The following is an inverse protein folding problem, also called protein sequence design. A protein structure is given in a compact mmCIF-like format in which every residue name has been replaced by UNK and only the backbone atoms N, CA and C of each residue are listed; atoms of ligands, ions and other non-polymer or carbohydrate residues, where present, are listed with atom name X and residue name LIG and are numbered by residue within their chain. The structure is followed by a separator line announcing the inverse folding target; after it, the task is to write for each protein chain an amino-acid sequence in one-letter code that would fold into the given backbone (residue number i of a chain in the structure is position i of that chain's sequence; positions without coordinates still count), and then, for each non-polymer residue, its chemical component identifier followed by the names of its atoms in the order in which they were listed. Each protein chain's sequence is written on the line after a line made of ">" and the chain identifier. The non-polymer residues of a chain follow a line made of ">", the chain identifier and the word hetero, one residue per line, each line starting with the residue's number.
data_IF_508458003285
#
_entry.id   IF_508458003285
#
_cell.length_a   1.000
_cell.length_b   1.000
_cell.length_c   1.000
_cell.angle_alpha   90.00
_cell.angle_beta   90.00
_cell.angle_gamma   90.00
#
_symmetry.space_group_name_H-M   'P 1'
#
loop_
_entity.id
_entity.type
_entity.pdbx_description
1 polymer ?
#
# COMPACT_ATOMS: atom_id res chain seq x y z
N UNK A 1 -0.64 -7.83 -23.98
CA UNK A 1 -0.42 -7.14 -23.75
C UNK A 1 -0.38 -6.31 -22.45
N UNK A 2 0.35 -5.87 -21.30
CA UNK A 2 0.17 -5.14 -19.88
C UNK A 2 -0.85 -4.35 -20.34
N UNK A 3 -2.36 -4.50 -19.67
CA UNK A 3 -3.22 -3.73 -19.18
C UNK A 3 -3.73 -3.17 -18.31
N UNK A 4 -2.35 -2.96 -17.26
CA UNK A 4 -2.57 -2.58 -16.25
C UNK A 4 -1.07 -1.05 -16.15
N UNK A 5 -0.90 -0.77 -14.87
CA UNK A 5 0.36 0.45 -14.45
C UNK A 5 0.48 0.00 -12.77
N UNK A 6 1.75 0.26 -12.81
CA UNK A 6 2.19 -0.39 -11.67
C UNK A 6 2.10 0.73 -10.71
N UNK A 7 1.86 0.58 -9.61
CA UNK A 7 1.84 1.85 -8.49
C UNK A 7 2.45 1.30 -7.13
N UNK A 8 2.49 2.34 -6.47
CA UNK A 8 3.35 1.61 -5.30
C UNK A 8 2.78 3.14 -3.94
N UNK A 9 2.15 2.49 -2.31
CA UNK A 9 1.40 3.32 -1.75
C UNK A 9 2.23 3.05 -0.42
N UNK A 10 2.25 4.18 0.44
CA UNK A 10 2.72 3.88 1.82
C UNK A 10 1.58 3.67 2.92
N UNK A 11 1.17 2.43 3.55
CA UNK A 11 0.59 2.58 5.18
C UNK A 11 1.61 3.10 5.95
N UNK A 12 1.23 4.53 6.31
CA UNK A 12 1.68 5.13 7.35
C UNK A 12 1.56 5.31 8.67
N UNK A 13 1.54 4.68 9.12
CA UNK A 13 1.44 4.62 11.08
C UNK A 13 2.27 5.30 11.69
N UNK A 14 1.72 5.82 12.68
CA UNK A 14 2.17 7.12 13.67
C UNK A 14 2.24 6.81 15.11
N UNK A 15 3.37 6.56 15.80
CA UNK A 15 2.77 6.88 17.39
C UNK A 15 2.02 8.25 17.31
N UNK A 16 0.94 7.96 18.24
CA UNK A 16 0.33 9.40 18.94
C UNK A 16 0.08 9.27 20.71
N UNK A 17 0.69 10.72 21.09
CA UNK A 17 0.52 10.49 22.49
C UNK A 17 -0.58 10.38 22.90
N UNK A 18 -1.31 9.83 23.24
CA UNK A 18 -3.00 9.86 23.92
C UNK A 18 -2.91 10.51 25.71
N UNK A 19 -3.88 11.50 26.06
CA UNK A 19 -4.04 11.81 27.22
C UNK A 19 -4.79 10.31 27.88
N UNK A 20 -4.23 10.35 29.31
CA UNK A 20 -4.79 9.38 29.84
C UNK A 20 -6.32 8.84 29.51
N UNK A 21 -7.49 9.78 29.19
CA UNK A 21 -9.16 10.08 29.29
C UNK A 21 -9.05 9.34 27.46
N UNK A 22 -7.90 9.59 26.73
CA UNK A 22 -8.54 9.05 24.90
C UNK A 22 -7.78 7.63 24.85
N UNK A 23 -6.84 7.27 25.90
CA UNK A 23 -6.11 5.47 25.80
C UNK A 23 -6.95 4.74 26.40
N UNK A 24 -8.01 5.18 27.43
CA UNK A 24 -9.07 4.37 27.72
C UNK A 24 -10.20 4.07 26.96
N UNK A 25 -10.53 4.65 25.81
CA UNK A 25 -11.22 4.88 24.73
C UNK A 25 -11.16 3.67 23.83
N UNK A 26 -9.98 3.99 23.29
CA UNK A 26 -9.68 3.44 22.03
C UNK A 26 -8.45 2.46 21.79
N UNK A 27 -8.05 2.20 22.93
CA UNK A 27 -6.96 1.04 22.94
C UNK A 27 -5.38 1.05 21.89
N UNK A 28 -5.58 1.87 20.87
CA UNK A 28 -4.81 2.19 19.97
C UNK A 28 -4.06 3.43 20.63
N UNK A 29 -2.46 3.08 20.22
CA UNK A 29 -1.43 4.36 20.43
C UNK A 29 -0.74 4.74 19.16
N UNK A 30 -1.23 4.58 17.83
CA UNK A 30 -0.85 4.73 16.65
C UNK A 30 -2.45 5.03 15.65
N UNK A 31 -1.97 6.19 14.69
CA UNK A 31 -2.60 6.68 13.95
C UNK A 31 -2.47 6.11 12.20
N UNK A 32 -3.35 6.30 11.21
CA UNK A 32 -2.84 5.77 10.09
C UNK A 32 -2.93 7.47 9.22
N UNK A 33 -2.41 7.29 8.53
CA UNK A 33 -2.41 8.44 7.38
C UNK A 33 -3.60 8.22 6.23
N UNK A 34 -4.45 8.76 6.44
CA UNK A 34 -5.34 8.58 4.74
C UNK A 34 -5.77 10.49 4.06
N UNK A 35 -5.75 10.41 2.95
CA UNK A 35 -5.71 11.41 2.37
C UNK A 35 -7.10 11.44 1.44
N UNK A 36 -7.93 12.69 1.42
CA UNK A 36 -8.82 12.94 0.36
C UNK A 36 -8.39 13.08 -0.88
N UNK A 37 -8.67 12.37 -2.23
CA UNK A 37 -8.69 12.87 -3.17
C UNK A 37 -9.36 14.02 -3.51
N UNK A 38 -8.88 15.20 -4.61
CA UNK A 38 -9.98 15.91 -5.00
C UNK A 38 -10.51 15.43 -5.97
N UNK A 39 -12.33 16.11 -5.72
CA UNK A 39 -13.44 15.79 -6.74
C UNK A 39 -13.31 15.79 -8.26
N UNK A 40 -11.87 16.36 -8.84
CA UNK A 40 -11.36 16.30 -10.57
C UNK A 40 -10.40 14.96 -10.90
N UNK A 41 -10.43 14.24 -9.57
CA UNK A 41 -9.21 13.26 -9.95
C UNK A 41 -9.59 12.40 -10.94
N UNK A 42 -8.72 11.95 -11.91
CA UNK A 42 -9.02 10.82 -13.00
C UNK A 42 -9.46 9.31 -12.44
N UNK A 43 -8.96 9.20 -11.36
CA UNK A 43 -9.18 7.80 -10.88
C UNK A 43 -9.63 8.35 -9.13
N UNK A 44 -11.15 7.45 -8.98
CA UNK A 44 -11.47 7.53 -7.13
C UNK A 44 -11.83 8.83 -6.92
N UNK A 45 -12.19 10.16 -7.66
CA UNK A 45 -12.19 11.30 -6.91
C UNK A 45 -13.00 11.48 -6.20
N UNK A 46 -12.75 12.06 -4.97
CA UNK A 46 -13.60 12.65 -3.42
C UNK A 46 -13.34 11.21 -2.60
N UNK A 47 -12.67 10.33 -2.87
CA UNK A 47 -12.56 8.84 -2.13
C UNK A 47 -11.16 9.52 -0.93
N UNK A 48 -11.01 8.42 0.38
CA UNK A 48 -9.69 8.27 0.89
C UNK A 48 -9.15 7.55 0.27
N UNK A 49 -7.41 7.65 0.36
CA UNK A 49 -6.76 7.03 -0.33
C UNK A 49 -5.36 6.81 0.78
N UNK A 50 -4.29 5.99 0.99
CA UNK A 50 -2.98 6.28 1.14
C UNK A 50 -2.25 6.89 0.64
N UNK A 51 -1.28 7.33 1.05
CA UNK A 51 -0.44 7.92 -0.10
C UNK A 51 0.17 7.45 -0.96
N UNK A 52 -0.25 7.80 -2.54
CA UNK A 52 0.88 6.40 -3.02
C UNK A 52 0.20 6.78 -4.81
N UNK A 53 0.88 6.84 -5.63
CA UNK A 53 0.98 6.47 -7.36
C UNK A 53 1.26 5.87 -7.94
N UNK A 54 1.58 6.07 -9.40
CA UNK A 54 2.20 5.30 -10.67
C UNK A 54 3.71 5.55 -10.49
N UNK A 55 4.54 4.25 -11.16
CA UNK A 55 5.58 4.65 -10.82
C UNK A 55 6.25 5.23 -11.89
N UNK A 56 7.31 5.97 -12.14
CA UNK A 56 7.82 6.97 -12.51
C UNK A 56 9.52 6.21 -13.47
N UNK A 57 9.72 6.37 -14.25
CA UNK A 57 10.99 5.60 -15.12
C UNK A 57 12.01 6.76 -13.70
N UNK A 58 12.20 7.69 -13.38
CA UNK A 58 12.42 8.00 -12.81
C UNK A 58 13.06 7.65 -11.38
N UNK A 59 12.20 6.63 -10.74
CA UNK A 59 11.92 5.96 -9.45
C UNK A 59 13.33 4.99 -9.83
N UNK A 60 13.27 4.58 -10.84
CA UNK A 60 14.02 3.42 -11.23
C UNK A 60 15.29 3.80 -11.80
N UNK A 61 15.99 4.87 -11.72
CA UNK A 61 17.01 5.42 -12.40
C UNK A 61 18.55 4.95 -11.39
N UNK A 62 19.38 4.52 -11.82
CA UNK A 62 20.29 4.16 -11.50
C UNK A 62 21.09 5.19 -10.66
N UNK A 63 21.46 6.50 -11.08
CA UNK A 63 21.85 7.85 -10.74
C UNK A 63 21.42 7.17 -8.93
N UNK A 64 20.38 7.19 -8.11
CA UNK A 64 19.92 5.97 -7.27
C UNK A 64 21.45 5.95 -6.49
N UNK A 65 21.68 4.76 -7.21
CA UNK A 65 23.02 4.30 -6.36
C UNK A 65 24.15 5.11 -6.25
N UNK A 66 24.08 6.24 -6.86
CA UNK A 66 25.11 7.02 -6.70
C UNK A 66 25.02 7.73 -5.54
N UNK A 67 23.84 8.35 -5.36
CA UNK A 67 23.48 8.94 -3.95
C UNK A 67 23.64 8.11 -2.28
N UNK A 68 22.68 7.04 -2.39
CA UNK A 68 23.13 6.24 -1.72
C UNK A 68 24.66 5.67 -1.48
N UNK A 69 25.54 5.88 -2.10
CA UNK A 69 27.01 5.81 -1.95
C UNK A 69 27.40 6.98 -1.39
N UNK A 70 27.14 8.28 -1.10
CA UNK A 70 27.65 8.82 -0.84
C UNK A 70 27.57 8.89 1.12
N UNK A 71 26.28 8.07 1.15
CA UNK A 71 25.82 7.74 2.63
C UNK A 71 26.58 6.50 2.95
N UNK A 72 27.09 5.76 2.21
CA UNK A 72 27.98 4.38 2.81
C UNK A 72 27.37 3.16 1.95
N UNK A 73 26.60 3.39 1.61
CA UNK A 73 25.66 2.12 1.08
C UNK A 73 26.52 1.59 -0.19
N UNK A 74 26.15 0.45 -0.64
CA UNK A 74 26.87 -0.47 -1.73
C UNK A 74 26.01 -1.34 -2.51
N UNK A 75 25.99 -2.21 -3.11
CA UNK A 75 24.91 -2.66 -4.28
C UNK A 75 23.95 -4.31 -3.29
N UNK A 76 25.52 -4.53 -2.59
CA UNK A 76 24.83 -5.69 -1.28
C UNK A 76 24.01 -4.75 -0.61
N UNK A 77 23.59 -3.86 -0.16
CA UNK A 77 22.70 -3.10 1.04
C UNK A 77 21.46 -3.66 0.18
N UNK A 78 21.05 -3.09 -1.54
CA UNK A 78 20.20 -3.30 -2.06
C UNK A 78 19.52 -4.92 -2.36
N UNK A 79 20.70 -5.58 -2.40
CA UNK A 79 19.95 -7.21 -2.08
C UNK A 79 19.43 -7.87 -0.62
N UNK A 80 19.48 -6.90 0.27
CA UNK A 80 18.29 -7.02 1.54
C UNK A 80 17.07 -6.50 1.45
N UNK A 81 16.90 -5.97 0.65
CA UNK A 81 15.78 -5.23 -0.01
C UNK A 81 14.73 -6.27 -0.67
N UNK A 82 15.87 -7.88 -1.26
CA UNK A 82 15.24 -8.58 -2.18
C UNK A 82 14.55 -9.77 -1.28
N UNK A 83 13.44 -10.38 -1.78
CA UNK A 83 12.85 -11.64 -1.29
C UNK A 83 14.42 -12.56 -1.20
N UNK A 84 14.49 -13.53 -0.15
CA UNK A 84 15.23 -14.38 0.26
C UNK A 84 15.16 -15.49 -0.89
N UNK A 85 16.05 -15.75 -1.75
CA UNK A 85 15.82 -16.55 -2.92
C UNK A 85 16.42 -18.17 -3.05
N UNK A 86 15.96 -18.40 -1.31
CA UNK A 86 16.89 -19.27 -0.72
C UNK A 86 15.84 -20.95 -1.19
N UNK A 87 14.87 -20.55 -1.96
CA UNK A 87 13.95 -22.20 -2.16
C UNK A 87 13.87 -22.15 -3.98
N UNK A 88 14.43 -23.05 -3.54
CA UNK A 88 14.13 -24.11 -5.24
C UNK A 88 12.91 -24.36 -4.72
N UNK A 89 11.76 -23.89 -4.62
CA UNK A 89 10.42 -24.45 -4.36
C UNK A 89 9.84 -24.63 -5.68
N UNK A 90 9.98 -26.11 -6.15
CA UNK A 90 9.13 -26.73 -6.93
C UNK A 90 7.99 -26.00 -6.77
N UNK A 91 7.12 -26.14 -8.20
CA UNK A 91 6.02 -25.65 -8.14
C UNK A 91 5.03 -25.94 -7.17
N UNK A 92 4.50 -25.46 -6.57
CA UNK A 92 3.02 -25.94 -5.84
C UNK A 92 2.31 -24.53 -6.54
N UNK A 93 1.18 -25.00 -7.73
CA UNK A 93 0.06 -24.51 -8.52
C UNK A 93 -0.63 -23.63 -8.29
N UNK A 94 -0.72 -23.16 -7.01
CA UNK A 94 -1.80 -22.40 -6.56
C UNK A 94 -1.42 -20.98 -6.20
N UNK A 95 -0.44 -20.41 -5.86
CA UNK A 95 -0.20 -19.44 -5.66
C UNK A 95 0.39 -18.13 -6.64
N UNK A 96 -1.14 -17.44 -6.60
CA UNK A 96 -0.87 -16.04 -7.94
C UNK A 96 0.88 -15.46 -7.17
N UNK A 97 2.03 -15.18 -7.87
CA UNK A 97 2.97 -14.71 -7.31
C UNK A 97 2.94 -13.44 -7.51
N UNK A 98 3.14 -12.04 -7.07
CA UNK A 98 3.49 -10.98 -7.27
C UNK A 98 4.78 -10.64 -8.73
N UNK A 99 3.72 -10.64 -9.77
CA UNK A 99 4.57 -10.00 -11.06
C UNK A 99 5.15 -8.53 -11.21
N UNK A 100 4.80 -7.71 -9.93
CA UNK A 100 5.03 -6.34 -9.79
C UNK A 100 6.85 -6.05 -9.80
N UNK A 101 7.24 -7.27 -8.75
CA UNK A 101 8.67 -7.28 -9.02
C UNK A 101 9.24 -7.96 -10.27
N UNK A 102 8.51 -7.98 -11.08
CA UNK A 102 9.22 -8.82 -12.67
C UNK A 102 10.39 -7.11 -13.25
N UNK A 103 11.35 -7.51 -13.79
CA UNK A 103 12.18 -6.66 -13.98
C UNK A 103 11.84 -5.94 -15.45
N UNK A 104 11.55 -5.08 -15.69
CA UNK A 104 10.71 -4.26 -16.83
C UNK A 104 11.76 -4.48 -18.03
N UNK A 105 13.20 -3.51 -17.15
CA UNK A 105 14.44 -3.70 -18.25
C UNK A 105 15.88 -4.35 -17.66
N UNK A 106 16.71 -4.36 -18.07
CA UNK A 106 18.42 -4.89 -17.65
C UNK A 106 18.81 -3.87 -16.78
N UNK A 107 18.65 -2.38 -17.33
CA UNK A 107 19.36 -1.35 -17.21
C UNK A 107 18.64 -0.31 -16.02
N UNK A 108 17.86 -1.28 -15.43
CA UNK A 108 17.16 -0.48 -14.03
C UNK A 108 17.14 -1.05 -12.63
N UNK A 109 17.18 -0.41 -11.39
CA UNK A 109 17.29 -0.57 -10.24
C UNK A 109 16.02 -1.68 -10.18
N UNK A 110 16.21 -3.03 -9.15
CA UNK A 110 15.75 -3.70 -8.89
C UNK A 110 13.99 -3.29 -8.75
N UNK A 111 13.36 -3.60 -8.62
CA UNK A 111 11.97 -3.39 -8.77
C UNK A 111 11.29 -3.13 -7.20
N UNK A 112 12.26 -3.71 -5.94
CA UNK A 112 12.08 -3.93 -4.58
C UNK A 112 12.45 -2.37 -4.23
N UNK A 113 13.64 -2.07 -5.02
CA UNK A 113 14.06 -0.45 -4.52
C UNK A 113 13.29 0.57 -5.34
N UNK A 114 13.06 0.29 -6.97
CA UNK A 114 12.11 1.31 -7.76
C UNK A 114 10.77 1.83 -6.46
N UNK A 115 10.39 0.39 -6.20
CA UNK A 115 8.69 0.53 -5.98
C UNK A 115 8.90 1.31 -4.52
N UNK A 116 9.96 1.23 -3.32
CA UNK A 116 9.91 1.94 -2.68
C UNK A 116 9.94 3.53 -2.57
N UNK A 117 11.29 3.89 -3.30
CA UNK A 117 11.31 5.25 -3.58
C UNK A 117 10.22 6.47 -4.14
N UNK A 118 9.10 5.15 -5.64
CA UNK A 118 8.04 5.89 -5.95
C UNK A 118 6.70 5.85 -4.86
N UNK A 119 6.85 4.75 -3.73
CA UNK A 119 5.84 5.17 -2.71
C UNK A 119 6.32 6.39 -2.00
N UNK A 120 7.87 6.26 -1.80
CA UNK A 120 8.25 7.53 -0.73
C UNK A 120 7.68 8.86 -1.48
N UNK A 121 8.34 8.78 -3.12
CA UNK A 121 8.38 10.36 -3.63
C UNK A 121 6.60 10.25 -3.90
N UNK A 122 5.62 10.01 -4.29
CA UNK A 122 4.30 9.80 -4.08
C UNK A 122 3.92 10.60 -2.81
N UNK A 123 4.26 9.82 -1.23
CA UNK A 123 4.20 10.38 0.14
C UNK A 123 4.28 11.56 -0.07
N UNK A 124 5.93 12.32 -0.35
CA UNK A 124 6.22 13.59 -0.38
C UNK A 124 5.27 14.81 -1.38
N UNK A 125 4.75 14.07 -2.84
CA UNK A 125 4.21 14.98 -3.40
C UNK A 125 3.04 15.36 -3.03
N UNK A 126 1.86 14.42 -2.54
CA UNK A 126 0.58 14.18 -2.03
C UNK A 126 0.55 15.21 -0.73
N UNK A 127 1.46 14.93 0.06
CA UNK A 127 1.86 14.97 1.35
C UNK A 127 2.60 16.11 2.21
N UNK A 128 3.44 15.93 1.57
CA UNK A 128 4.91 16.90 2.11
C UNK A 128 5.68 16.25 3.10
N UNK A 129 5.22 14.82 3.24
CA UNK A 129 6.10 14.07 4.44
C UNK A 129 7.25 13.18 3.21
N UNK A 130 8.50 13.46 3.88
CA UNK A 130 9.56 13.19 3.17
C UNK A 130 10.17 12.17 4.13
N UNK A 131 9.94 10.53 3.75
CA UNK A 131 10.34 9.68 4.50
C UNK A 131 11.69 9.25 4.08
N UNK A 132 12.69 9.56 4.97
CA UNK A 132 14.32 9.85 4.33
C UNK A 132 15.21 9.83 5.76
N UNK A 133 16.06 9.19 5.52
CA UNK A 133 17.69 9.35 6.14
C UNK A 133 18.75 10.36 5.82
N UNK A 134 19.59 10.47 6.73
CA UNK A 134 20.99 11.67 6.42
C UNK A 134 22.57 10.94 7.35
N UNK A 135 21.90 9.79 8.00
CA UNK A 135 23.03 9.35 8.78
C UNK A 135 23.78 7.95 8.55
N UNK A 136 23.24 7.44 7.25
CA UNK A 136 23.58 6.23 6.90
C UNK A 136 23.58 4.72 7.82
N UNK A 137 22.31 4.90 8.46
CA UNK A 137 21.76 3.74 9.61
C UNK A 137 20.75 3.62 9.17
N UNK A 138 20.46 2.46 9.11
CA UNK A 138 18.93 1.46 9.37
C UNK A 138 18.16 1.70 10.42
N UNK A 139 17.16 1.57 10.77
CA UNK A 139 16.35 1.56 11.75
C UNK A 139 15.04 0.65 11.11
N UNK A 140 14.70 -0.08 12.01
CA UNK A 140 12.90 -0.80 11.58
C UNK A 140 12.09 0.78 11.56
N UNK A 141 12.14 1.59 12.61
CA UNK A 141 11.10 2.67 12.49
C UNK A 141 11.64 3.53 11.47
N UNK A 142 10.91 3.96 10.42
CA UNK A 142 10.54 5.03 9.52
C UNK A 142 10.91 6.49 9.96
N UNK A 143 12.68 7.10 9.18
CA UNK A 143 13.29 8.70 9.35
C UNK A 143 12.11 9.37 8.49
N UNK A 144 11.85 10.44 8.95
CA UNK A 144 10.95 11.67 8.51
C UNK A 144 12.22 12.88 8.06
N UNK A 145 12.49 13.38 7.30
CA UNK A 145 13.06 14.38 6.88
C UNK A 145 12.04 16.07 6.81
N UNK A 146 11.90 16.34 7.89
CA UNK A 146 11.08 17.96 8.14
C UNK A 146 11.64 18.84 6.79
N UNK A 147 10.49 19.27 6.41
CA UNK A 147 10.45 20.33 4.91
C UNK A 147 9.04 21.32 5.70
N UNK A 148 9.22 22.84 5.62
CA UNK A 148 8.49 24.01 5.52
C UNK A 148 8.32 24.77 5.14
N UNK A 149 7.20 25.48 5.18
CA UNK A 149 6.97 26.50 4.46
C UNK A 149 7.11 26.35 3.01
N UNK A 150 7.58 28.01 2.29
CA UNK A 150 8.02 28.13 0.83
C UNK A 150 8.74 26.65 0.39
N UNK A 151 9.80 26.38 1.08
CA UNK A 151 10.50 25.32 0.73
C UNK A 151 9.67 23.96 -0.26
N UNK A 152 8.95 23.87 1.10
CA UNK A 152 7.94 22.53 1.01
C UNK A 152 7.42 23.01 -0.40
N UNK A 153 6.19 23.65 -0.52
CA UNK A 153 5.85 23.92 -1.89
C UNK A 153 6.47 24.24 -3.16
N UNK A 154 7.50 24.42 -3.03
CA UNK A 154 8.54 24.41 -3.87
C UNK A 154 8.99 23.18 -4.21
N UNK A 155 9.06 22.32 -3.61
CA UNK A 155 9.80 21.30 -3.83
C UNK A 155 8.32 20.39 -4.30
N UNK A 156 7.24 20.33 -3.71
CA UNK A 156 6.52 19.20 -4.30
C UNK A 156 5.66 19.65 -5.23
N UNK A 157 5.79 21.23 -6.00
CA UNK A 157 5.39 21.49 -7.51
C UNK A 157 6.42 20.96 -8.43
N UNK A 158 7.64 21.06 -8.09
CA UNK A 158 8.81 20.67 -9.12
C UNK A 158 8.46 19.14 -9.09
N UNK A 159 8.71 18.00 -7.75
CA UNK A 159 8.54 16.81 -7.88
C UNK A 159 6.89 16.69 -8.71
N UNK A 160 6.12 16.92 -8.31
CA UNK A 160 4.86 16.60 -8.55
C UNK A 160 4.70 16.87 -10.95
N UNK A 161 5.51 17.99 -10.80
CA UNK A 161 6.12 18.61 -12.41
C UNK A 161 7.10 17.53 -13.03
N UNK A 162 7.73 17.04 -12.59
CA UNK A 162 8.68 16.27 -13.37
C UNK A 162 9.60 14.97 -11.42
N UNK A 163 9.20 13.97 -12.04
CA UNK A 163 9.32 12.88 -10.78
C UNK A 163 10.90 13.03 -10.36
N UNK A 164 11.46 13.38 -11.59
CA UNK A 164 13.36 13.52 -11.76
C UNK A 164 13.36 14.14 -11.16
N UNK A 165 13.33 15.29 -10.51
CA UNK A 165 13.26 16.35 -9.34
C UNK A 165 13.15 15.95 -8.03
N UNK A 166 12.43 14.62 -7.61
CA UNK A 166 12.84 13.94 -6.42
C UNK A 166 14.31 13.54 -6.09
N UNK A 167 14.83 13.01 -7.00
CA UNK A 167 16.08 13.10 -7.01
C UNK A 167 17.31 13.99 -6.59
N UNK A 168 16.90 15.20 -7.19
CA UNK A 168 17.58 16.23 -7.16
C UNK A 168 17.52 17.43 -5.74
N UNK A 169 16.07 17.05 -5.11
CA UNK A 169 15.80 17.09 -4.28
C UNK A 169 16.59 16.72 -2.79
N UNK A 170 16.14 15.62 -2.82
CA UNK A 170 17.09 14.74 -1.84
C UNK A 170 18.63 14.49 -1.85
N UNK A 171 19.56 15.11 -2.67
CA UNK A 171 20.58 15.21 -3.26
C UNK A 171 21.13 16.60 -2.48
N UNK A 172 20.11 17.75 -2.85
CA UNK A 172 20.08 19.03 -2.15
C UNK A 172 19.93 19.11 -0.57
N UNK A 173 19.28 18.13 -0.46
CA UNK A 173 18.93 18.07 1.11
C UNK A 173 20.06 17.46 2.09
N UNK A 174 20.87 16.24 1.20
CA UNK A 174 21.79 15.57 1.76
C UNK A 174 21.08 14.89 2.38
N UNK A 175 20.21 14.32 2.18
CA UNK A 175 19.43 12.93 2.54
C UNK A 175 19.35 12.09 1.05
N UNK A 176 18.63 10.64 1.99
CA UNK A 176 17.86 9.37 0.77
C UNK A 176 16.84 9.28 0.99
N UNK A 177 15.97 8.61 0.48
CA UNK A 177 14.72 7.85 0.87
C UNK A 177 15.17 6.48 1.82
N UNK A 178 14.31 6.32 2.80
CA UNK A 178 14.65 5.56 4.06
C UNK A 178 13.64 4.59 3.56
N UNK A 179 14.68 3.29 2.22
CA UNK A 179 14.17 2.44 2.19
C UNK A 179 14.13 1.13 2.70
N UNK A 180 14.80 0.70 3.66
CA UNK A 180 14.80 -0.18 4.91
C UNK A 180 13.95 -0.17 5.79
N UNK A 181 13.09 0.99 6.18
CA UNK A 181 11.85 1.11 6.86
C UNK A 181 10.48 0.83 6.06
N UNK A 182 10.62 1.05 4.90
CA UNK A 182 9.50 0.10 4.23
C UNK A 182 9.36 -1.10 3.95
N UNK A 183 8.17 -1.77 4.32
CA UNK A 183 8.05 -3.18 4.59
C UNK A 183 6.75 -3.68 3.68
N UNK A 184 6.97 -4.95 2.75
CA UNK A 184 5.97 -4.88 1.93
C UNK A 184 4.87 -5.64 2.43
N UNK A 185 3.75 -5.07 2.34
CA UNK A 185 2.53 -5.44 2.87
C UNK A 185 1.83 -6.47 2.48
N UNK A 186 1.25 -5.97 1.06
CA UNK A 186 0.19 -6.37 0.15
C UNK A 186 0.12 -5.88 -1.14
N UNK A 187 0.50 -6.73 -1.83
CA UNK A 187 0.04 -6.72 -3.80
C UNK A 187 -1.77 -7.25 -4.04
N UNK A 188 -1.95 -5.82 -4.65
CA UNK A 188 -2.95 -5.59 -5.57
C UNK A 188 -3.23 -5.44 -6.83
N UNK A 189 -4.22 -6.14 -7.24
CA UNK A 189 -4.63 -6.00 -8.91
C UNK A 189 -5.66 -5.60 -9.25
N UNK A 190 -5.59 -4.88 -9.81
CA UNK A 190 -7.20 -4.50 -10.19
C UNK A 190 -7.93 -5.35 -10.98
N UNK A 191 -9.19 -5.92 -10.95
CA UNK A 191 -10.03 -6.94 -11.64
C UNK A 191 -10.39 -6.34 -12.80
N UNK A 192 -10.51 -7.03 -13.53
CA UNK A 192 -11.29 -6.77 -15.28
C UNK A 192 -12.28 -6.01 -14.89
N UNK A 193 -13.44 -6.54 -14.44
CA UNK A 193 -14.85 -6.81 -13.75
C UNK A 193 -15.57 -5.11 -13.55
N UNK A 194 -14.34 -4.34 -13.03
CA UNK A 194 -14.78 -2.98 -12.75
C UNK A 194 -14.17 -1.78 -13.99
N UNK A 195 -13.99 -2.80 -14.96
CA UNK A 195 -14.11 -1.64 -16.47
C UNK A 195 -13.64 -0.67 -16.39
N UNK A 196 -12.63 -0.36 -16.06
CA UNK A 196 -11.73 0.71 -15.94
C UNK A 196 -10.19 1.17 -15.90
N UNK A 197 -9.62 2.08 -15.70
CA UNK A 197 -7.85 2.30 -15.34
C UNK A 197 -7.59 1.18 -14.35
N UNK A 198 -7.08 -0.07 -14.61
CA UNK A 198 -6.45 -0.93 -13.80
C UNK A 198 -4.91 -0.54 -13.12
N UNK A 199 -4.58 -1.14 -12.39
CA UNK A 199 -3.54 -0.96 -11.17
C UNK A 199 -3.10 -2.15 -10.64
N UNK A 200 -1.41 -2.11 -10.67
CA UNK A 200 -1.01 -3.39 -9.94
C UNK A 200 -0.18 -2.51 -8.63
N UNK A 201 -0.40 -2.25 -7.25
CA UNK A 201 -0.54 -1.54 -6.58
C UNK A 201 0.60 -2.56 -5.42
N UNK A 202 1.48 -2.27 -5.12
CA UNK A 202 1.86 -2.79 -4.26
C UNK A 202 1.98 -1.68 -2.63
N UNK A 203 1.36 -1.86 -1.71
CA UNK A 203 1.48 -1.53 -0.64
C UNK A 203 2.68 -1.76 0.54
N UNK A 204 3.38 -0.61 1.10
CA UNK A 204 4.57 -1.17 2.37
C UNK A 204 3.90 -0.44 3.54
N UNK A 205 4.06 -0.82 4.61
CA UNK A 205 3.96 -0.06 5.90
C UNK A 205 5.31 0.54 6.01
N UNK A 206 5.17 1.51 6.86
CA UNK A 206 6.03 2.25 7.73
C UNK A 206 6.01 3.02 8.83
N UNK A 207 6.65 2.97 9.70
CA UNK A 207 6.24 3.23 11.10
C UNK A 207 6.79 4.41 11.97
N UNK A 208 6.23 5.19 12.07
CA UNK A 208 7.02 6.68 12.38
C UNK A 208 6.57 6.81 14.22
N UNK A 209 7.76 7.52 14.86
CA UNK A 209 7.55 7.52 16.44
C UNK A 209 6.84 8.56 17.02
N UNK A 210 6.68 9.66 15.83
CA UNK A 210 5.34 10.21 16.39
C UNK A 210 5.08 11.35 14.81
N UNK A 211 3.80 11.45 14.48
CA UNK A 211 2.54 12.20 13.93
C UNK A 211 4.16 13.07 13.49
N UNK A 212 4.32 13.52 12.25
CA UNK A 212 4.88 14.19 11.52
C UNK A 212 4.31 15.83 11.03
N UNK A 213 4.87 16.50 10.86
CA UNK A 213 4.10 17.85 9.90
C UNK A 213 3.94 17.67 8.52
N UNK A 214 2.30 17.73 8.23
CA UNK A 214 2.32 17.38 7.26
C UNK A 214 1.40 18.39 5.86
N UNK A 215 1.58 18.88 4.94
CA UNK A 215 1.05 19.45 4.19
C UNK A 215 1.11 18.71 2.99
N UNK A 216 -0.67 18.91 2.57
CA UNK A 216 -0.90 18.52 1.40
C UNK A 216 -0.84 19.38 0.39
N UNK A 217 -1.15 18.64 -1.38
CA UNK A 217 -0.87 19.04 -2.17
C UNK A 217 -2.63 19.89 -2.70
N UNK A 218 -2.72 21.01 -2.29
CA UNK A 218 -4.68 21.45 -3.10
C UNK A 218 -5.07 20.98 -4.37
N UNK A 219 -4.50 20.71 -5.44
CA UNK A 219 -4.04 20.07 -6.86
C UNK A 219 -4.35 18.78 -6.76
N UNK A 220 -3.93 17.87 -5.63
CA UNK A 220 -4.70 16.43 -5.83
C UNK A 220 -5.47 16.16 -4.74
N UNK A 221 -5.65 16.95 -3.64
CA UNK A 221 -6.09 15.90 -2.39
C UNK A 221 -6.97 17.36 -2.25
N UNK A 222 -8.08 17.08 -0.91
CA UNK A 222 -8.91 17.80 -0.36
C UNK A 222 -8.56 18.10 0.94
N UNK A 223 -8.02 17.31 1.62
CA UNK A 223 -7.93 16.86 3.05
C UNK A 223 -6.74 15.67 3.70
N UNK A 224 -6.21 15.82 4.11
CA UNK A 224 -5.19 15.14 4.90
C UNK A 224 -5.73 14.54 6.44
N UNK A 225 -5.64 13.27 6.92
CA UNK A 225 -6.16 13.26 8.49
C UNK A 225 -5.19 11.75 9.01
N UNK A 226 -5.38 12.16 10.13
CA UNK A 226 -4.62 11.23 10.98
C UNK A 226 -5.82 10.67 11.81
N UNK A 227 -6.09 8.90 11.92
CA UNK A 227 -7.11 8.53 12.51
C UNK A 227 -6.31 6.82 12.55
N UNK A 228 -7.83 6.47 14.09
CA UNK A 228 -7.10 5.26 14.43
C UNK A 228 -8.25 3.89 13.41
N UNK A 229 -7.45 2.82 13.04
CA UNK A 229 -8.13 2.38 12.03
C UNK A 229 -9.20 1.36 12.52
N UNK A 230 -9.87 1.69 14.08
CA UNK A 230 -11.40 1.61 14.35
C UNK A 230 -11.95 2.78 13.21
N UNK A 231 -11.61 3.82 14.32
CA UNK A 231 -12.36 5.27 12.91
C UNK A 231 -12.67 4.70 11.82
N UNK A 232 -11.93 4.87 11.11
CA UNK A 232 -11.71 4.54 9.46
C UNK A 232 -12.23 3.51 8.74
N UNK A 233 -12.19 2.47 9.55
CA UNK A 233 -13.27 1.61 9.52
C UNK A 233 -15.16 1.22 10.07
N UNK A 234 -15.12 2.18 11.41
CA UNK A 234 -16.47 2.52 12.05
C UNK A 234 -16.80 3.93 11.06
N UNK A 235 -16.52 5.10 10.36
CA UNK A 235 -17.19 6.24 9.49
C UNK A 235 -17.15 5.44 7.48
N UNK A 236 -16.61 3.96 7.34
CA UNK A 236 -16.43 3.50 6.07
C UNK A 236 -17.35 4.18 4.89
N UNK A 237 -19.02 4.34 5.46
CA UNK A 237 -19.97 4.80 4.57
C UNK A 237 -19.93 6.61 4.28
N UNK A 238 -19.34 6.99 5.36
CA UNK A 238 -18.90 8.56 4.65
C UNK A 238 -17.43 9.09 4.46
N UNK A 239 -16.36 8.02 4.56
CA UNK A 239 -14.86 7.50 3.98
C UNK A 239 -14.73 6.61 3.26
N UNK A 240 -15.46 6.95 1.94
CA UNK A 240 -15.29 6.06 1.09
C UNK A 240 -13.82 5.73 0.63
N UNK A 241 -13.56 4.68 0.71
CA UNK A 241 -11.93 4.05 0.73
C UNK A 241 -12.52 2.79 -0.50
N UNK A 242 -11.33 2.65 -1.57
CA UNK A 242 -10.72 1.49 -2.28
C UNK A 242 -10.81 0.65 -1.63
N UNK A 243 -11.60 -0.99 -2.20
CA UNK A 243 -11.63 -2.32 -1.52
C UNK A 243 -10.15 -2.82 -1.07
N UNK A 244 -9.06 -2.60 -2.00
CA UNK A 244 -8.17 -3.23 -1.71
C UNK A 244 -7.44 -2.34 -0.30
N UNK A 245 -7.58 -0.98 0.07
CA UNK A 245 -7.39 -0.05 1.49
C UNK A 245 -8.55 -0.34 2.78
N UNK A 246 -9.74 -0.59 2.40
CA UNK A 246 -10.85 -0.93 3.55
C UNK A 246 -10.31 -2.58 3.95
N UNK A 247 -9.92 -3.08 3.26
CA UNK A 247 -9.36 -4.87 3.33
C UNK A 247 -8.37 -4.38 4.47
N UNK A 248 -7.09 -3.41 3.75
CA UNK A 248 -5.86 -3.41 4.61
C UNK A 248 -6.03 -3.15 6.22
N UNK A 249 -7.20 -1.62 6.01
CA UNK A 249 -7.42 -1.02 7.31
C UNK A 249 -8.29 -2.08 8.42
N UNK A 250 -8.76 -2.68 7.59
CA UNK A 250 -9.63 -3.96 8.77
C UNK A 250 -8.91 -4.59 9.33
N UNK A 251 -7.81 -5.43 8.40
CA UNK A 251 -7.06 -6.21 8.70
C UNK A 251 -5.67 -5.67 10.36
N UNK A 252 -5.41 -4.23 9.46
CA UNK A 252 -4.68 -3.41 10.55
C UNK A 252 -5.38 -2.80 12.00
N UNK A 253 -6.48 -3.12 12.14
CA UNK A 253 -7.46 -2.63 12.97
C UNK A 253 -8.14 -3.63 14.45
N UNK A 254 -6.99 -4.89 13.99
CA UNK A 254 -6.66 -6.23 14.78
C UNK A 254 -5.28 -5.85 15.74
N UNK A 255 -4.86 -4.68 15.37
CA UNK A 255 -3.53 -4.46 16.23
C UNK A 255 -3.24 -2.81 16.67
N UNK A 256 -3.48 -3.11 18.12
CA UNK A 256 -3.49 -1.67 18.42
C UNK A 256 -2.11 -0.89 18.67
N UNK A 257 -0.94 -2.12 18.92
CA UNK A 257 0.41 -1.01 19.06
C UNK A 257 1.06 -0.98 18.28
N UNK A 258 1.81 0.39 17.95
CA UNK A 258 2.58 0.67 16.78
C UNK A 258 3.75 -0.59 16.87
N UNK A 259 4.38 -0.83 17.83
CA UNK A 259 5.54 -2.32 17.88
C UNK A 259 4.80 -3.48 17.24
N UNK A 260 3.89 -3.58 17.64
CA UNK A 260 2.95 -4.82 17.33
C UNK A 260 2.80 -5.03 15.70
N UNK A 261 2.59 -3.78 14.74
CA UNK A 261 2.13 -3.34 13.69
C UNK A 261 3.98 -3.71 13.11
N UNK A 262 4.29 -2.80 13.57
CA UNK A 262 5.88 -3.14 12.83
C UNK A 262 6.41 -4.15 12.83
N UNK A 263 6.11 -4.62 14.65
CA UNK A 263 6.85 -6.39 13.98
C UNK A 263 6.23 -7.41 13.05
N UNK A 264 4.77 -7.59 13.61
CA UNK A 264 4.49 -8.18 11.94
C UNK A 264 4.54 -7.68 10.73
N UNK A 265 4.50 -6.36 10.18
CA UNK A 265 4.97 -6.12 8.89
C UNK A 265 6.78 -6.35 8.33
N UNK A 266 7.28 -6.33 9.42
CA UNK A 266 9.47 -7.22 9.41
C UNK A 266 8.87 -8.45 9.01
N UNK A 267 8.08 -9.25 9.87
CA UNK A 267 7.37 -10.70 9.16
C UNK A 267 7.16 -11.22 8.26
N UNK A 268 6.19 -10.08 8.26
CA UNK A 268 5.04 -10.21 6.93
C UNK A 268 6.45 -10.00 5.33
N UNK A 269 7.02 -8.91 5.56
CA UNK A 269 7.84 -8.78 4.89
C UNK A 269 9.60 -9.88 4.36
N UNK A 270 9.10 -10.75 4.97
CA UNK A 270 10.27 -12.03 5.51
C UNK A 270 9.77 -13.30 4.53
N UNK A 271 7.99 -13.30 4.41
CA UNK A 271 7.58 -14.43 3.63
C UNK A 271 6.93 -13.70 2.20
N UNK A 272 7.16 -15.14 1.95
CA UNK A 272 6.35 -14.73 -0.04
C UNK A 272 4.86 -14.13 0.00
N UNK A 273 4.61 -13.21 -0.75
CA UNK A 273 4.07 -12.53 -0.77
C UNK A 273 2.85 -12.40 -2.05
N UNK A 274 1.88 -13.07 -1.40
CA UNK A 274 0.67 -13.09 -2.73
C UNK A 274 -0.05 -11.92 -3.31
N UNK A 275 0.12 -12.49 -5.00
CA UNK A 275 -0.84 -11.34 -5.61
C UNK A 275 -2.21 -11.19 -5.09
N UNK A 276 -2.98 -10.34 -4.39
CA UNK A 276 -4.69 -10.04 -4.33
C UNK A 276 -5.21 -9.93 -5.69
N UNK A 277 -5.79 -10.62 -6.24
CA UNK A 277 -6.94 -10.59 -6.97
C UNK A 277 -8.30 -10.88 -6.77
N UNK A 278 -9.32 -10.34 -7.18
CA UNK A 278 -10.42 -10.52 -6.26
C UNK A 278 -11.37 -11.30 -7.73
N UNK A 279 -12.15 -12.68 -6.93
CA UNK A 279 -12.53 -13.59 -7.82
C UNK A 279 -14.22 -12.86 -7.24
N UNK A 280 -14.85 -12.66 -8.36
CA UNK A 280 -16.49 -12.15 -8.26
C UNK A 280 -17.32 -13.27 -8.07
N UNK A 281 -18.06 -13.60 -6.75
CA UNK A 281 -19.16 -14.51 -7.10
C UNK A 281 -20.25 -13.53 -6.74
N UNK A 282 -21.47 -14.07 -7.60
CA UNK A 282 -22.35 -13.44 -7.56
C UNK A 282 -23.59 -13.97 -7.31
N UNK A 283 -24.26 -13.98 -6.55
CA UNK A 283 -25.11 -14.74 -5.73
C UNK A 283 -26.74 -14.18 -5.85
N UNK A 284 -27.71 -15.07 -5.14
CA UNK A 284 -29.02 -14.59 -4.95
C UNK A 284 -29.81 -13.22 -4.45
N UNK A 285 -28.82 -13.23 -3.46
CA UNK A 285 -28.57 -11.68 -2.57
C UNK A 285 -28.05 -10.68 -2.46
N UNK A 286 -26.54 -10.92 -3.18
CA UNK A 286 -25.23 -10.01 -3.63
C UNK A 286 -24.26 -10.20 -3.78
N UNK A 287 -23.13 -10.13 -3.50
CA UNK A 287 -22.07 -10.22 -4.45
C UNK A 287 -20.43 -10.45 -3.11
N UNK A 288 -20.00 -11.98 -3.09
CA UNK A 288 -18.83 -12.29 -2.67
C UNK A 288 -17.71 -12.21 -3.32
N UNK A 289 -16.40 -11.49 -2.90
CA UNK A 289 -15.22 -11.30 -3.62
C UNK A 289 -14.00 -12.09 -2.71
N UNK A 290 -13.97 -13.38 -3.20
CA UNK A 290 -12.99 -14.21 -2.90
C UNK A 290 -11.50 -13.75 -3.09
N UNK A 291 -10.02 -13.92 -2.34
CA UNK A 291 -8.96 -13.41 -2.54
C UNK A 291 -7.81 -15.01 -2.32
N UNK A 292 -6.97 -14.90 -2.84
CA UNK A 292 -6.19 -15.74 -2.29
C UNK A 292 -6.01 -16.43 -1.07
N UNK A 293 -6.09 -17.31 -0.75
CA UNK A 293 -6.21 -18.72 0.50
C UNK A 293 -7.28 -18.41 1.64
N UNK A 294 -8.45 -18.07 0.08
CA UNK A 294 -9.93 -18.51 0.41
C UNK A 294 -9.85 -20.08 0.11
N UNK A 295 -11.15 -20.89 0.49
CA UNK A 295 -11.02 -22.02 0.42
C UNK A 295 -11.70 -22.62 -1.05
N UNK A 296 -12.47 -21.81 -1.24
CA UNK A 296 -13.39 -21.62 -2.61
C UNK A 296 -13.33 -20.98 -3.73
N UNK A 297 -11.14 -20.25 -3.61
CA UNK A 297 -10.43 -19.69 -4.79
C UNK A 297 -9.95 -20.50 -5.59
N UNK A 298 -10.12 -19.88 -6.98
CA UNK A 298 -9.89 -20.59 -7.88
C UNK A 298 -8.94 -21.01 -8.13
N UNK A 299 -8.64 -22.25 -8.54
CA UNK A 299 -6.97 -22.89 -8.50
C UNK A 299 -6.42 -22.09 -9.71
N UNK A 300 -7.24 -21.66 -10.98
CA UNK A 300 -6.46 -20.90 -11.91
C UNK A 300 -6.87 -19.58 -12.13
N UNK A 301 -6.26 -18.56 -12.23
CA UNK A 301 -7.22 -17.27 -12.36
C UNK A 301 -5.93 -16.96 -14.05
N UNK A 302 -7.18 -16.16 -14.61
CA UNK A 302 -6.83 -15.77 -15.83
C UNK A 302 -6.50 -14.03 -15.50
N UNK A 303 -5.64 -13.13 -15.44
CA UNK A 303 -5.52 -11.61 -15.05
C UNK A 303 -5.74 -10.81 -15.91
N UNK A 304 -6.29 -11.32 -16.87
CA UNK A 304 -6.82 -10.49 -18.25
C UNK A 304 -7.83 -10.89 -18.86
N UNK A 305 -8.73 -11.68 -18.38
CA UNK A 305 -9.92 -11.91 -18.24
C UNK A 305 -11.08 -11.96 -17.04
N UNK A 306 -12.75 -11.57 -17.57
CA UNK A 306 -13.42 -11.94 -16.44
C UNK A 306 -13.34 -12.93 -15.67
N UNK A 307 -13.62 -13.29 -14.48
CA UNK A 307 -13.11 -14.93 -14.08
C UNK A 307 -14.22 -14.70 -12.40
N UNK A 308 -15.44 -14.22 -12.99
CA UNK A 308 -17.02 -14.24 -12.35
C UNK A 308 -17.35 -15.43 -11.99
N UNK A 309 -17.89 -15.90 -11.28
CA UNK A 309 -18.46 -17.00 -11.25
C UNK A 309 -19.72 -16.44 -10.65
N UNK A 310 -21.00 -17.41 -11.18
CA UNK A 310 -22.59 -16.92 -11.14
C UNK A 310 -22.62 -17.94 -10.32
N UNK A 311 -23.97 -17.67 -9.51
CA UNK A 311 -24.61 -18.78 -8.56
C UNK A 311 -25.86 -18.37 -8.55
N UNK A 312 -26.62 -18.38 -9.07
CA UNK A 312 -27.72 -17.96 -9.05
C UNK A 312 -29.13 -18.45 -8.00
N UNK A 313 -28.20 -19.91 -7.61
CA UNK A 313 -29.38 -20.23 -6.64
C UNK A 313 -28.88 -20.29 -5.32
N UNK A 314 -27.75 -19.74 -4.94
CA UNK A 314 -27.85 -19.67 -3.44
C UNK A 314 -27.60 -17.95 -3.12
N UNK A 315 -28.20 -17.92 -1.66
CA UNK A 315 -27.43 -16.36 -1.01
C UNK A 315 -26.08 -16.54 -0.54
N UNK A 316 -26.04 -15.37 0.27
CA UNK A 316 -24.57 -15.33 0.42
C UNK A 316 -24.02 -16.29 1.83
N UNK A 317 -25.56 -16.30 2.29
CA UNK A 317 -25.05 -16.80 3.96
C UNK A 317 -25.44 -18.70 3.58
N UNK A 318 -26.46 -18.95 2.38
CA UNK A 318 -25.71 -20.71 2.29
C UNK A 318 -24.43 -21.52 1.32
N UNK A 319 -23.92 -19.79 0.71
CA UNK A 319 -22.90 -20.19 0.19
C UNK A 319 -21.58 -19.95 1.17
N UNK A 320 -21.80 -19.17 2.22
CA UNK A 320 -21.14 -19.10 3.46
C UNK A 320 -20.79 -20.68 3.84
N UNK A 321 -22.16 -21.42 4.43
CA UNK A 321 -22.12 -22.11 5.15
C UNK A 321 -21.77 -23.63 4.51
N UNK A 322 -21.94 -23.59 2.84
CA UNK A 322 -21.41 -24.67 2.15
C UNK A 322 -19.81 -24.68 2.08
N UNK A 323 -19.32 -23.52 2.07
CA UNK A 323 -17.69 -23.24 2.39
C UNK A 323 -17.24 -24.61 3.56
N UNK A 324 -16.54 -25.09 3.31
CA UNK A 324 -15.30 -25.55 4.22
C UNK A 324 -14.00 -25.12 4.00
N UNK A 325 -13.48 -25.02 5.23
CA UNK A 325 -12.26 -23.91 5.43
C UNK A 325 -11.86 -22.57 5.89
N UNK A 326 -10.64 -22.68 5.05
CA UNK A 326 -10.28 -20.49 5.80
C UNK A 326 -11.16 -20.18 4.88
N UNK A 327 -11.72 -19.31 5.51
CA UNK A 327 -12.39 -17.90 4.27
C UNK A 327 -10.94 -16.62 4.49
N UNK A 328 -11.02 -15.81 3.25
CA UNK A 328 -10.25 -14.76 2.83
C UNK A 328 -11.26 -14.15 1.48
N UNK A 329 -12.01 -13.59 2.94
CA UNK A 329 -13.08 -12.81 1.15
C UNK A 329 -14.12 -11.33 1.86
N UNK A 330 -14.54 -10.97 1.06
CA UNK A 330 -15.19 -9.77 1.08
C UNK A 330 -16.63 -9.91 0.74
N UNK A 331 -17.92 -9.46 1.18
CA UNK A 331 -19.28 -9.73 0.77
C UNK A 331 -19.89 -8.27 0.73
N UNK A 332 -20.76 -8.18 0.01
CA UNK A 332 -21.80 -6.93 -0.38
C UNK A 332 -23.45 -7.52 -0.74
N UNK A 333 -24.06 -6.85 0.76
CA UNK A 333 -25.17 -7.32 0.16
C UNK A 333 -26.26 -6.18 -0.36
N UNK A 334 -26.96 -5.90 -1.29
CA UNK A 334 -27.44 -4.74 -1.68
C UNK A 334 -26.64 -3.50 -2.01
N UNK A 335 -26.75 -2.48 -1.42
CA UNK A 335 -26.73 -1.64 -0.93
C UNK A 335 -25.39 -1.09 0.26
N UNK A 336 -25.35 -2.01 0.81
CA UNK A 336 -24.83 -2.18 2.33
C UNK A 336 -23.09 -1.68 2.11
N UNK A 337 -22.22 -1.68 3.21
CA UNK A 337 -20.99 -1.21 3.24
C UNK A 337 -20.53 -3.13 2.61
N UNK A 338 -19.05 -3.03 1.97
CA UNK A 338 -18.95 -4.28 2.02
C UNK A 338 -18.33 -4.63 3.51
N UNK A 339 -18.53 -6.11 4.04
CA UNK A 339 -18.09 -6.65 5.31
C UNK A 339 -17.21 -7.89 4.97
N UNK A 340 -16.21 -7.49 5.70
CA UNK A 340 -14.73 -8.97 5.34
C UNK A 340 -14.65 -9.58 6.21
N UNK A 341 -14.38 -10.94 5.88
CA UNK A 341 -14.72 -12.52 6.73
C UNK A 341 -13.49 -12.95 6.63
N UNK A 342 -12.52 -12.94 7.48
CA UNK A 342 -11.19 -13.31 8.06
C UNK A 342 -11.22 -14.66 8.78
N UNK A 343 -11.27 -15.97 8.69
CA UNK A 343 -11.72 -17.31 9.43
C UNK A 343 -11.30 -17.95 9.31
#
# INVERSE_FOLDING_TARGET
>A
MKNWRDAASIILAAHYKNNLSQQLKTNYDFKLLCLKRHKDSSFMPGNYVFPGGVVEPADADFKWKSLYKKFGFNDNHFLSLLPNNNNNSTASSSKLKPIIFEAQSPNELPREVSLRITAIRETFEECGILIAASNGKNSAHAQHYTITGKKLVDWQKKVHANAAEFYEMCESLQCYPDLWSLHAWSNWLTPVFLGGKRFNSIFFIACLQSIPDAQFDPKEMEALIWDTSKELVDKSEEFKLAPPQQYQINEISKIHQLNDLLNEAIARNKKDMLLYYPIRIILLDGIIYLFPGDAMYPKEVHLSEVNDIVKNNLTIQEFHDQSVGPKNRMFRKGKNALIIVLE
#
